data_IF_931512831512
#
_entry.id   IF_931512831512
#
_cell.length_a   1.000
_cell.length_b   1.000
_cell.length_c   1.000
_cell.angle_alpha   90.00
_cell.angle_beta   90.00
_cell.angle_gamma   90.00
#
_symmetry.space_group_name_H-M   'P 1'
#
loop_
_entity.id
_entity.type
_entity.pdbx_description
1 polymer ?
#
# COMPACT_ATOMS: atom_id res chain seq x y z
N UNK A 1 9.78 -9.01 12.69
CA UNK A 1 9.57 -10.31 11.61
C UNK A 1 10.58 -9.42 10.35
N UNK A 2 11.39 -10.54 9.98
CA UNK A 2 12.22 -9.98 8.62
C UNK A 2 11.69 -10.02 7.46
N UNK A 3 11.26 -8.93 7.01
CA UNK A 3 10.46 -8.42 5.65
C UNK A 3 11.29 -8.97 4.71
N UNK A 4 10.68 -10.58 4.11
CA UNK A 4 11.41 -10.72 3.10
C UNK A 4 11.19 -10.26 1.69
N UNK A 5 10.25 -8.99 1.18
CA UNK A 5 9.34 -8.84 0.45
C UNK A 5 10.16 -7.06 0.26
N UNK A 6 10.86 -6.97 -0.34
CA UNK A 6 11.24 -5.22 -0.80
C UNK A 6 10.28 -4.99 -2.03
N UNK A 7 9.06 -4.49 -1.82
CA UNK A 7 7.64 -3.95 -2.85
C UNK A 7 8.43 -3.31 -3.75
N UNK A 8 8.76 -3.28 -5.26
CA UNK A 8 8.18 -2.87 -6.43
C UNK A 8 7.31 -2.94 -7.04
N UNK A 9 6.62 -1.89 -6.83
CA UNK A 9 5.66 -1.83 -7.95
C UNK A 9 6.08 -0.78 -9.22
N UNK A 10 5.83 -2.07 -10.79
CA UNK A 10 5.69 -1.06 -11.68
C UNK A 10 4.94 0.12 -11.49
N UNK A 11 5.12 0.67 -12.99
CA UNK A 11 4.26 1.86 -13.30
C UNK A 11 2.60 1.55 -13.54
N UNK A 12 2.89 0.30 -13.93
CA UNK A 12 1.18 -0.02 -14.54
C UNK A 12 0.45 -0.77 -13.46
N UNK A 13 1.13 -1.03 -12.52
CA UNK A 13 0.45 -1.72 -11.28
C UNK A 13 -0.01 -0.61 -10.34
N UNK A 14 1.17 0.95 -10.38
CA UNK A 14 0.55 1.97 -9.80
C UNK A 14 -0.60 2.67 -10.03
N UNK A 15 -1.06 2.29 -11.54
CA UNK A 15 -2.09 3.01 -12.19
C UNK A 15 -3.42 2.30 -12.14
N UNK A 16 -3.32 0.82 -12.11
CA UNK A 16 -3.82 -0.32 -11.35
C UNK A 16 -4.26 0.37 -10.23
N UNK A 17 -3.72 0.37 -8.93
CA UNK A 17 -3.59 0.58 -7.82
C UNK A 17 -4.72 2.11 -7.68
N UNK A 18 -4.37 2.71 -8.49
CA UNK A 18 -4.50 4.48 -8.64
C UNK A 18 -5.99 4.20 -9.36
N UNK A 19 -6.43 3.42 -10.48
CA UNK A 19 -7.91 3.22 -10.97
C UNK A 19 -8.10 2.70 -9.85
N UNK A 20 -8.57 1.97 -9.11
CA UNK A 20 -9.27 0.79 -7.84
C UNK A 20 -9.04 2.05 -6.56
N UNK A 21 -8.47 3.14 -6.35
CA UNK A 21 -9.07 3.95 -5.56
C UNK A 21 -9.12 5.48 -6.17
N UNK A 22 -9.07 5.62 -6.85
CA UNK A 22 -9.93 6.64 -7.91
C UNK A 22 -11.91 6.15 -8.27
N UNK A 23 -11.68 4.54 -8.61
CA UNK A 23 -13.30 4.51 -8.64
C UNK A 23 -13.51 3.56 -7.65
N UNK A 24 -13.23 3.88 -6.50
CA UNK A 24 -13.54 2.99 -5.30
C UNK A 24 -13.68 1.38 -5.65
N UNK A 25 -13.61 1.24 -6.62
CA UNK A 25 -13.82 -0.42 -7.16
C UNK A 25 -13.66 -1.35 -5.86
N UNK A 26 -14.32 -1.98 -5.31
CA UNK A 26 -14.51 -2.61 -4.44
C UNK A 26 -14.79 -2.27 -2.74
N UNK A 27 -15.02 -3.38 -1.76
CA UNK A 27 -15.01 -2.88 -0.62
C UNK A 27 -13.97 -1.91 0.07
N UNK A 28 -14.42 -1.06 1.09
CA UNK A 28 -13.35 -0.07 1.59
C UNK A 28 -12.20 -0.99 1.98
N UNK A 29 -11.99 -1.73 2.60
CA UNK A 29 -11.49 -2.42 3.06
C UNK A 29 -10.08 -2.66 1.52
N UNK A 30 -10.21 -2.81 0.35
CA UNK A 30 -9.55 -3.46 -0.90
C UNK A 30 -9.14 -2.12 -1.16
N UNK A 31 -9.54 -0.92 -0.77
CA UNK A 31 -9.06 0.65 -1.47
C UNK A 31 -7.66 1.09 -0.33
N UNK A 32 -8.58 0.37 1.16
CA UNK A 32 -7.25 0.87 2.11
C UNK A 32 -5.92 0.07 1.62
N UNK A 33 -6.29 -1.19 1.44
CA UNK A 33 -5.02 -2.01 1.02
C UNK A 33 -4.39 -1.59 -0.30
N UNK A 34 -4.74 -1.09 -1.33
CA UNK A 34 -4.53 -0.50 -2.30
C UNK A 34 -3.80 0.48 -1.85
N UNK A 35 -3.89 1.69 -1.07
CA UNK A 35 -3.17 2.97 -0.45
C UNK A 35 -1.60 2.79 0.32
N UNK A 36 -1.83 1.45 0.82
CA UNK A 36 -1.04 0.64 1.58
C UNK A 36 0.31 0.24 0.58
N UNK A 37 -0.37 -0.61 -0.27
CA UNK A 37 0.80 -0.71 -1.32
C UNK A 37 1.19 0.51 -2.04
N UNK A 38 0.89 1.12 -2.31
CA UNK A 38 1.12 2.23 -3.06
C UNK A 38 2.19 2.95 -1.92
N UNK A 39 1.93 3.25 -0.68
CA UNK A 39 3.03 3.60 0.29
C UNK A 39 3.92 2.89 0.55
N UNK A 40 3.91 1.65 0.55
CA UNK A 40 5.07 0.59 0.86
C UNK A 40 5.76 0.58 -0.32
N UNK A 41 5.51 0.98 -1.76
CA UNK A 41 6.25 1.19 -3.03
C UNK A 41 7.71 1.37 -2.29
N UNK A 42 9.01 0.95 -2.84
CA UNK A 42 10.45 0.68 -2.02
C UNK A 42 11.02 1.87 -3.46
N UNK A 43 10.21 2.69 -4.84
CA UNK A 43 10.72 3.50 -5.50
C UNK A 43 10.19 4.49 -5.70
N UNK A 44 8.83 4.50 -4.30
CA UNK A 44 8.88 5.88 -4.02
C UNK A 44 8.93 6.24 -2.50
N UNK A 45 8.15 6.55 -1.94
CA UNK A 45 8.38 7.15 -0.65
C UNK A 45 9.19 6.07 0.76
N UNK A 46 9.10 5.34 0.27
CA UNK A 46 9.75 3.87 1.40
C UNK A 46 8.97 3.64 2.58
N UNK A 47 8.04 4.31 2.42
CA UNK A 47 7.69 4.45 4.01
C UNK A 47 7.41 3.41 4.52
N UNK A 48 8.26 3.32 5.96
CA UNK A 48 8.42 1.88 6.90
C UNK A 48 6.97 1.93 7.68
N UNK A 49 6.82 0.07 7.69
CA UNK A 49 5.41 -0.06 8.12
C UNK A 49 5.16 0.20 9.22
N UNK A 50 5.78 1.23 10.43
CA UNK A 50 5.25 2.18 11.04
C UNK A 50 3.84 3.19 10.52
N UNK A 51 5.33 3.83 9.78
CA UNK A 51 4.11 4.86 9.28
C UNK A 51 3.06 4.81 8.48
N UNK A 52 3.56 3.55 8.17
CA UNK A 52 1.77 2.99 7.07
C UNK A 52 0.50 2.85 7.82
N UNK A 53 0.94 1.92 9.07
CA UNK A 53 0.93 1.65 10.49
C UNK A 53 -0.06 2.97 11.32
N UNK A 54 -0.01 3.69 11.03
CA UNK A 54 0.37 5.00 11.57
C UNK A 54 -0.87 6.07 10.93
N UNK A 55 -0.23 6.02 9.34
CA UNK A 55 -1.04 6.90 8.18
C UNK A 55 -2.61 6.09 8.37
N UNK A 56 -2.68 4.72 7.98
CA UNK A 56 -3.79 4.00 7.79
C UNK A 56 -4.98 3.71 8.99
N UNK A 57 -4.07 3.82 10.35
CA UNK A 57 -4.83 3.11 11.76
C UNK A 57 -4.66 1.54 11.29
N UNK A 58 -4.23 1.38 10.75
CA UNK A 58 -3.83 0.04 11.04
C UNK A 58 -2.65 -1.10 12.10
N UNK A 59 -2.93 -2.01 12.29
CA UNK A 59 -2.05 -2.78 13.20
C UNK A 59 -1.00 -3.01 12.47
N UNK A 60 0.43 -3.23 12.90
CA UNK A 60 1.75 -3.37 12.01
C UNK A 60 1.76 -4.71 11.23
N UNK A 61 0.86 -5.80 12.70
CA UNK A 61 0.73 -6.53 11.93
C UNK A 61 0.12 -7.34 10.52
N UNK A 62 -0.49 -6.20 9.93
CA UNK A 62 -1.14 -6.28 8.59
C UNK A 62 -0.67 -5.54 7.58
N UNK A 63 0.61 -5.17 7.72
CA UNK A 63 1.16 -4.33 6.83
C UNK A 63 2.64 -5.06 6.29
#
# INVERSE_FOLDING_TARGET
>A
MQKKYTIRLSEEERNHLNDVIKKLKGSGQKVRRAHILLKADADGAKWTDQQIAEAFLCRIKTV
#
